data_IF_469588375266
#
_entry.id   IF_469588375266
#
_cell.length_a   1.000
_cell.length_b   1.000
_cell.length_c   1.000
_cell.angle_alpha   90.00
_cell.angle_beta   90.00
_cell.angle_gamma   90.00
#
_symmetry.space_group_name_H-M   'P 1'
#
loop_
_entity.id
_entity.type
_entity.pdbx_description
1 polymer ?
#
# COMPACT_ATOMS: atom_id res chain seq x y z
N UNK A 1 11.14 7.05 7.78
CA UNK A 1 9.84 7.49 7.64
C UNK A 1 9.08 6.76 8.76
N UNK A 2 8.34 7.85 9.81
CA UNK A 2 7.54 6.96 11.10
C UNK A 2 6.58 6.53 10.37
N UNK A 3 6.23 4.78 10.40
CA UNK A 3 5.23 4.41 9.42
C UNK A 3 4.02 4.13 10.66
N UNK A 4 3.34 5.20 10.25
CA UNK A 4 2.12 5.67 11.05
C UNK A 4 0.71 5.00 10.46
N UNK A 5 0.64 4.27 9.75
CA UNK A 5 -0.36 3.11 9.43
C UNK A 5 -0.08 1.81 10.31
N UNK A 6 0.52 1.37 11.09
CA UNK A 6 1.23 0.26 11.61
C UNK A 6 1.39 0.28 12.84
N UNK A 7 1.85 1.79 13.60
CA UNK A 7 1.60 1.91 15.31
C UNK A 7 0.97 2.54 15.82
N UNK A 8 0.57 1.68 17.25
CA UNK A 8 -0.49 2.71 18.06
C UNK A 8 -1.92 2.15 17.34
N UNK A 9 -3.01 2.83 17.54
CA UNK A 9 -4.33 2.79 16.74
C UNK A 9 -4.59 1.83 16.40
N UNK A 10 -4.05 1.34 15.13
CA UNK A 10 -3.89 0.62 13.89
C UNK A 10 -3.65 -0.81 14.33
N UNK A 11 -2.68 -1.47 14.97
CA UNK A 11 -2.73 -2.79 15.52
C UNK A 11 -3.69 -2.92 16.43
N UNK A 12 -4.03 -2.01 17.37
CA UNK A 12 -5.58 -2.06 18.20
C UNK A 12 -6.51 -2.21 17.77
N UNK A 13 -6.67 -1.83 16.92
CA UNK A 13 -7.85 -1.60 15.67
C UNK A 13 -8.37 -2.63 15.13
N UNK A 14 -7.68 -3.03 14.54
CA UNK A 14 -7.18 -4.33 13.35
C UNK A 14 -7.43 -5.69 14.40
N UNK A 15 -6.69 -5.85 15.69
CA UNK A 15 -6.62 -6.77 16.50
C UNK A 15 -8.16 -7.08 17.38
N UNK A 16 -8.45 -6.29 17.59
CA UNK A 16 -10.17 -5.85 18.29
C UNK A 16 -11.68 -6.04 16.69
N UNK A 17 -11.43 -5.65 15.77
CA UNK A 17 -12.34 -6.34 14.22
C UNK A 17 -12.08 -7.43 14.29
N UNK A 18 -10.94 -7.95 14.65
CA UNK A 18 -11.23 -9.55 14.38
C UNK A 18 -11.14 -10.27 15.74
N UNK A 19 -11.37 -9.60 16.80
CA UNK A 19 -11.60 -10.23 18.25
C UNK A 19 -10.15 -10.86 19.02
N UNK A 20 -9.10 -10.52 18.05
CA UNK A 20 -7.79 -11.19 18.74
C UNK A 20 -7.11 -10.22 20.15
N UNK A 21 -6.80 -11.29 20.94
CA UNK A 21 -6.86 -10.34 22.48
C UNK A 21 -5.21 -11.46 22.76
N UNK A 22 -4.97 -10.58 23.60
CA UNK A 22 -3.99 -10.93 24.55
C UNK A 22 -3.62 -11.75 26.11
N UNK A 23 -4.14 -13.03 25.03
CA UNK A 23 -4.47 -14.42 25.64
C UNK A 23 -3.18 -15.28 26.62
N UNK A 24 -3.41 -15.91 27.67
CA UNK A 24 -2.08 -16.69 28.53
C UNK A 24 -2.57 -17.28 28.61
N UNK A 25 -3.90 -18.05 28.63
CA UNK A 25 -4.04 -19.47 28.55
C UNK A 25 -4.05 -20.18 27.60
N UNK A 26 -3.91 -21.66 27.64
CA UNK A 26 -3.94 -22.18 26.34
C UNK A 26 -5.19 -22.31 25.48
N UNK A 27 -6.41 -22.47 25.48
CA UNK A 27 -7.38 -22.30 25.38
C UNK A 27 -7.45 -21.22 24.09
N UNK A 28 -7.86 -19.70 25.15
CA UNK A 28 -7.29 -18.19 24.37
C UNK A 28 -6.49 -18.61 23.15
N UNK A 29 -4.92 -18.57 23.87
CA UNK A 29 -3.90 -18.99 22.56
C UNK A 29 -4.11 -19.65 21.19
N UNK A 30 -4.83 -21.08 21.46
CA UNK A 30 -5.34 -21.72 20.58
C UNK A 30 -6.69 -20.96 19.36
N UNK A 31 -7.47 -20.78 20.26
CA UNK A 31 -8.75 -19.85 19.30
C UNK A 31 -8.06 -18.96 18.80
N UNK A 32 -7.06 -17.92 19.29
CA UNK A 32 -6.14 -16.94 17.98
C UNK A 32 -5.86 -17.38 17.43
N UNK A 33 -4.93 -18.56 17.56
CA UNK A 33 -4.10 -19.37 16.41
C UNK A 33 -4.83 -19.21 15.35
N UNK A 34 -6.25 -19.95 15.16
CA UNK A 34 -6.79 -21.26 14.55
C UNK A 34 -7.77 -20.10 13.81
N UNK A 35 -8.25 -18.79 14.75
CA UNK A 35 -8.10 -17.35 13.99
C UNK A 35 -7.63 -16.72 13.08
N UNK A 36 -6.21 -16.72 13.46
CA UNK A 36 -5.21 -15.96 12.63
C UNK A 36 -5.07 -16.85 11.21
N UNK A 37 -4.96 -18.28 11.39
CA UNK A 37 -5.02 -18.86 10.58
C UNK A 37 -5.96 -18.82 9.17
N UNK A 38 -7.04 -18.65 9.73
CA UNK A 38 -7.87 -18.70 8.74
C UNK A 38 -8.25 -17.10 8.16
N UNK A 39 -7.69 -16.32 9.02
CA UNK A 39 -7.51 -15.47 8.23
C UNK A 39 -6.84 -14.95 7.40
N UNK A 40 -5.44 -15.49 7.21
CA UNK A 40 -4.78 -15.61 6.70
C UNK A 40 -4.41 -16.43 5.20
N UNK A 41 -4.88 -17.57 5.63
CA UNK A 41 -5.44 -18.81 3.98
C UNK A 41 -5.95 -18.19 3.44
N UNK A 42 -6.14 -18.31 2.51
CA UNK A 42 -6.13 -17.59 0.75
C UNK A 42 -6.51 -15.81 1.18
N UNK A 43 -5.45 -15.71 2.01
CA UNK A 43 -6.01 -13.92 2.42
C UNK A 43 -7.46 -13.56 2.48
N UNK A 44 -8.31 -14.30 3.36
CA UNK A 44 -9.82 -14.50 3.70
C UNK A 44 -10.16 -13.20 4.54
N UNK A 45 -9.14 -12.64 5.57
CA UNK A 45 -8.96 -10.97 5.80
C UNK A 45 -9.93 -10.27 4.99
N UNK A 46 -9.03 -10.29 3.81
CA UNK A 46 -9.81 -9.15 2.90
C UNK A 46 -11.05 -9.01 2.66
N UNK A 47 -11.83 -10.25 2.66
CA UNK A 47 -13.40 -10.87 2.45
C UNK A 47 -14.17 -9.43 3.26
N UNK A 48 -15.34 -9.08 2.96
CA UNK A 48 -16.52 -8.82 3.32
C UNK A 48 -17.72 -9.66 4.08
N UNK A 49 -17.72 -10.68 3.56
CA UNK A 49 -17.99 -12.26 3.36
C UNK A 49 -17.69 -13.11 2.66
N UNK A 50 -17.22 -14.29 3.15
CA UNK A 50 -16.53 -15.29 2.94
C UNK A 50 -17.32 -15.73 1.40
N UNK A 51 -18.76 -15.54 1.09
CA UNK A 51 -19.38 -15.71 0.07
C UNK A 51 -19.04 -14.78 -1.29
N UNK A 52 -18.78 -13.53 -1.14
CA UNK A 52 -18.76 -12.68 -1.52
C UNK A 52 -16.91 -12.17 -2.20
N UNK A 53 -16.37 -13.12 -3.03
CA UNK A 53 -15.16 -13.02 -3.33
C UNK A 53 -15.10 -11.83 -4.56
N UNK A 54 -16.37 -11.22 -5.09
CA UNK A 54 -16.74 -9.90 -5.92
C UNK A 54 -16.46 -8.88 -5.34
N UNK A 55 -16.36 -8.95 -3.58
CA UNK A 55 -15.83 -8.05 -3.12
C UNK A 55 -14.90 -7.70 -1.85
N UNK A 56 -13.75 -8.37 -2.68
CA UNK A 56 -12.18 -8.50 -1.88
C UNK A 56 -11.70 -7.77 -1.74
N UNK A 57 -11.51 -7.23 -1.06
CA UNK A 57 -10.33 -5.39 -0.17
C UNK A 57 -11.82 -4.74 -0.01
N UNK A 58 -12.96 -4.72 -0.44
CA UNK A 58 -14.01 -3.41 0.81
C UNK A 58 -14.16 -4.06 1.76
N UNK A 59 -13.57 -5.00 2.55
CA UNK A 59 -13.48 -4.59 4.26
C UNK A 59 -13.50 -3.77 4.77
N UNK A 60 -14.58 -3.04 5.50
CA UNK A 60 -14.48 -1.91 5.92
C UNK A 60 -12.90 -1.45 7.36
N UNK A 61 -12.19 -2.73 7.14
CA UNK A 61 -11.12 -2.88 8.12
C UNK A 61 -10.21 -2.10 7.43
N UNK A 62 -10.33 -2.12 5.83
CA UNK A 62 -9.23 -0.86 5.44
C UNK A 62 -9.73 0.65 5.32
N UNK A 63 -11.05 0.52 5.52
CA UNK A 63 -11.42 1.81 5.71
C UNK A 63 -10.75 2.58 7.01
N UNK A 64 -11.03 1.94 8.52
CA UNK A 64 -10.51 1.69 9.38
C UNK A 64 -8.73 2.44 9.44
N UNK A 65 -7.83 1.62 8.97
CA UNK A 65 -6.58 1.52 8.87
C UNK A 65 -5.89 2.98 8.00
N UNK A 66 -7.09 2.62 6.81
CA UNK A 66 -6.22 4.54 6.14
C UNK A 66 -7.03 5.23 6.93
N UNK A 67 -7.95 5.10 7.49
CA UNK A 67 -8.42 6.96 8.23
C UNK A 67 -7.41 6.95 9.53
N UNK A 68 -6.84 5.98 10.35
CA UNK A 68 -6.05 6.66 11.57
C UNK A 68 -4.80 6.71 10.69
N UNK A 69 -4.22 6.02 9.65
CA UNK A 69 -3.13 6.60 8.74
C UNK A 69 -2.95 7.82 8.14
N UNK A 70 -3.90 8.05 7.35
CA UNK A 70 -4.35 8.78 6.28
C UNK A 70 -4.56 10.26 6.84
N UNK A 71 -6.42 10.12 7.40
CA UNK A 71 -7.54 10.87 7.34
C UNK A 71 -7.58 11.28 9.34
N UNK A 72 -6.70 11.12 9.69
CA UNK A 72 -6.76 10.64 11.19
C UNK A 72 -7.17 11.85 11.74
N UNK A 73 -6.86 13.86 10.93
CA UNK A 73 -6.64 15.16 11.81
C UNK A 73 -6.67 15.30 10.17
N UNK A 74 -7.44 17.04 10.65
CA UNK A 74 -7.72 17.94 9.32
C UNK A 74 -6.17 18.32 8.86
N UNK A 75 -5.10 17.96 9.21
CA UNK A 75 -3.51 18.30 9.09
C UNK A 75 -2.82 16.91 8.58
N UNK A 76 -3.76 15.77 8.54
CA UNK A 76 -3.31 14.76 7.90
C UNK A 76 -3.13 14.58 6.27
N UNK A 77 -1.79 13.56 5.87
CA UNK A 77 -1.83 13.70 4.42
C UNK A 77 -3.09 13.43 3.54
N UNK A 78 -4.27 12.77 3.54
CA UNK A 78 -5.03 12.11 3.09
C UNK A 78 -6.14 13.70 3.02
N UNK A 79 -5.86 14.09 3.94
CA UNK A 79 -7.27 15.77 3.92
C UNK A 79 -6.19 16.55 3.03
N UNK A 80 -5.19 16.76 3.29
CA UNK A 80 -4.36 17.96 2.67
C UNK A 80 -3.87 17.83 1.66
N UNK A 81 -3.64 16.53 0.76
CA UNK A 81 -3.21 16.44 -0.37
C UNK A 81 -4.67 15.64 -1.27
N UNK A 82 -5.61 16.34 -1.23
CA UNK A 82 -6.84 15.16 -1.40
C UNK A 82 -6.70 15.10 -2.89
N UNK A 83 -6.03 15.74 -3.56
CA UNK A 83 -5.58 15.35 -5.00
C UNK A 83 -5.20 14.23 -5.08
N UNK A 84 -4.16 13.74 -4.43
CA UNK A 84 -3.55 12.29 -4.17
C UNK A 84 -4.26 11.42 -3.95
N UNK A 85 -5.16 11.59 -3.50
CA UNK A 85 -5.98 10.57 -2.60
C UNK A 85 -7.14 10.38 -3.08
N UNK A 86 -7.77 10.51 -4.10
CA UNK A 86 -9.21 11.00 -4.46
C UNK A 86 -9.30 10.19 -6.35
N UNK A 87 -9.42 9.16 -6.39
CA UNK A 87 -9.41 8.02 -5.29
C UNK A 87 -8.34 7.72 -4.75
N UNK A 88 -7.99 6.68 -3.95
CA UNK A 88 -7.59 5.92 -2.89
C UNK A 88 -6.94 4.56 -4.08
N UNK A 89 -5.15 4.75 -4.32
CA UNK A 89 -4.98 4.45 -5.16
C UNK A 89 -4.77 2.54 -5.29
N UNK A 90 -5.03 1.74 -5.98
CA UNK A 90 -4.37 0.35 -5.84
C UNK A 90 -3.25 -0.14 -4.84
N UNK A 91 -1.85 1.02 -5.39
CA UNK A 91 -0.79 1.00 -4.30
C UNK A 91 -1.21 0.94 -2.47
N UNK A 92 -1.58 1.75 -2.83
CA UNK A 92 -2.29 2.38 -1.22
C UNK A 92 -3.17 1.77 -1.02
N UNK A 93 -4.36 0.38 -1.55
CA UNK A 93 -4.48 -0.63 -0.81
C UNK A 93 -4.15 -1.54 -0.64
N UNK A 94 -3.37 -1.99 -1.51
CA UNK A 94 -2.28 -3.27 -0.89
C UNK A 94 -1.95 -3.17 0.30
N UNK A 95 -0.77 -1.63 0.61
CA UNK A 95 0.26 -1.03 1.76
C UNK A 95 -1.16 -1.20 3.06
N UNK A 96 -2.32 -1.25 2.85
CA UNK A 96 -2.82 -1.18 4.30
C UNK A 96 -3.36 -2.36 4.26
N UNK A 97 -3.05 -3.60 3.15
CA UNK A 97 -3.40 -4.77 3.46
C UNK A 97 -1.74 -5.60 4.00
N UNK A 98 -0.88 -5.21 3.61
CA UNK A 98 0.66 -5.72 4.11
C UNK A 98 0.21 -5.88 5.69
N UNK A 99 -0.49 -4.07 6.02
CA UNK A 99 -0.67 -3.51 7.18
C UNK A 99 -1.48 -4.33 7.97
N UNK A 100 -2.51 -4.47 7.87
CA UNK A 100 -3.02 -5.71 8.41
C UNK A 100 -2.82 -6.97 8.59
N UNK A 101 -1.86 -8.15 7.51
CA UNK A 101 -1.26 -8.77 7.60
C UNK A 101 -0.53 -8.90 8.58
N UNK A 102 0.51 -7.36 8.61
CA UNK A 102 1.35 -7.92 9.63
C UNK A 102 1.18 -7.72 10.93
N UNK A 103 -0.45 -7.14 11.02
CA UNK A 103 -0.63 -7.20 12.39
C UNK A 103 -1.32 -8.32 13.24
N UNK A 104 -2.12 -9.14 12.01
CA UNK A 104 -2.26 -10.89 11.85
C UNK A 104 -1.29 -11.85 11.91
N UNK A 105 0.04 -10.97 11.24
CA UNK A 105 1.41 -12.19 11.90
C UNK A 105 1.72 -11.94 13.12
N UNK A 106 1.87 -10.45 13.60
CA UNK A 106 1.98 -10.61 15.33
C UNK A 106 1.30 -11.11 16.19
N UNK A 107 -0.12 -11.92 15.61
CA UNK A 107 -1.01 -12.86 16.69
C UNK A 107 -0.59 -14.26 16.37
N UNK A 108 -0.16 -14.61 15.37
CA UNK A 108 0.60 -16.29 14.59
C UNK A 108 1.07 -16.83 15.72
N UNK A 109 1.50 -16.83 16.95
CA UNK A 109 1.38 -17.63 17.76
C UNK A 109 0.93 -17.95 18.80
N UNK A 110 -0.64 -17.42 18.76
CA UNK A 110 -1.39 -17.26 19.91
C UNK A 110 -1.72 -16.04 20.60
N UNK A 111 -0.38 -15.27 20.59
CA UNK A 111 -0.38 -14.59 21.70
C UNK A 111 0.54 -13.40 20.58
N UNK A 112 0.57 -11.90 21.44
CA UNK A 112 0.88 -10.81 20.83
C UNK A 112 2.43 -10.66 20.99
N UNK A 113 2.98 -11.29 19.69
CA UNK A 113 4.58 -10.93 19.81
C UNK A 113 4.75 -9.63 18.53
N UNK A 114 5.32 -8.63 19.17
CA UNK A 114 5.43 -7.44 17.77
C UNK A 114 5.79 -7.78 16.56
N UNK A 115 5.66 -7.25 15.84
CA UNK A 115 6.60 -7.52 14.46
C UNK A 115 6.73 -6.09 14.16
N UNK A 116 8.10 -5.49 13.18
CA UNK A 116 8.50 -4.63 12.61
C UNK A 116 7.76 -5.12 11.32
N UNK A 117 7.26 -3.46 10.82
CA UNK A 117 6.89 -3.19 9.52
C UNK A 117 7.86 -2.79 8.66
N UNK A 118 8.94 -3.77 8.32
CA UNK A 118 10.52 -3.58 7.33
C UNK A 118 9.84 -3.75 5.91
N UNK A 119 10.48 -3.22 5.26
CA UNK A 119 10.61 -3.03 3.39
C UNK A 119 10.52 -4.38 3.53
N UNK A 120 12.08 -5.12 3.90
CA UNK A 120 12.85 -6.14 3.49
C UNK A 120 11.13 -7.38 4.01
N UNK A 121 10.66 -7.71 4.85
CA UNK A 121 9.56 -8.61 5.00
C UNK A 121 7.95 -8.15 4.46
N UNK A 122 7.74 -7.11 3.97
CA UNK A 122 6.64 -6.97 4.14
C UNK A 122 6.31 -5.99 2.19
N UNK A 123 7.68 -6.55 1.65
CA UNK A 123 7.79 -5.74 -0.11
C UNK A 123 6.91 -6.52 -0.65
N UNK A 124 7.42 -8.19 -0.02
CA UNK A 124 6.97 -9.39 -1.43
C UNK A 124 5.57 -9.33 -0.70
N UNK A 125 4.85 -9.39 0.24
CA UNK A 125 3.52 -9.14 0.58
C UNK A 125 2.42 -8.39 0.25
N UNK A 126 2.91 -6.59 -0.08
CA UNK A 126 2.76 -6.04 -0.59
C UNK A 126 2.72 -6.17 -1.98
N UNK A 127 3.35 -6.98 -2.69
CA UNK A 127 3.44 -7.13 -4.24
C UNK A 127 2.78 -8.02 -4.57
N UNK A 128 2.18 -9.32 -3.55
CA UNK A 128 1.19 -9.79 -3.58
C UNK A 128 0.04 -9.69 -3.74
N UNK A 129 -0.85 -8.40 -2.70
CA UNK A 129 -1.40 -8.27 -2.54
C UNK A 129 -1.82 -7.32 -3.69
N UNK A 130 -0.92 -6.34 -4.62
CA UNK A 130 -0.79 -5.76 -5.56
C UNK A 130 -1.36 -6.45 -7.09
N UNK A 131 -0.83 -7.75 -6.94
CA UNK A 131 -1.05 -8.66 -8.30
C UNK A 131 -2.49 -9.06 -7.77
N UNK A 132 -2.86 -9.50 -6.44
CA UNK A 132 -4.18 -10.09 -6.31
C UNK A 132 -4.79 -9.06 -6.91
N UNK A 133 -5.24 -7.79 -6.34
CA UNK A 133 -5.89 -6.55 -6.66
C UNK A 133 -6.43 -6.28 -8.33
N UNK A 134 -4.90 -6.36 -9.04
CA UNK A 134 -4.94 -6.29 -10.51
C UNK A 134 -5.60 -7.89 -11.13
N UNK A 135 -5.62 -9.18 -10.88
CA UNK A 135 -5.77 -10.04 -11.36
C UNK A 135 -7.73 -9.49 -10.92
N UNK A 136 -8.03 -9.64 -9.91
CA UNK A 136 -9.31 -9.59 -9.21
C UNK A 136 -10.54 -8.98 -10.33
N UNK A 137 -9.29 -7.37 -10.18
CA UNK A 137 -10.04 -6.19 -10.77
C UNK A 137 -9.40 -6.08 -12.34
N UNK A 138 -9.39 -7.33 -13.00
CA UNK A 138 -9.15 -7.13 -14.70
C UNK A 138 -9.98 -6.91 -15.33
N UNK A 139 -11.27 -7.00 -15.03
CA UNK A 139 -12.28 -6.39 -16.25
C UNK A 139 -12.66 -4.70 -15.91
N UNK A 140 -13.42 -4.20 -16.90
CA UNK A 140 -13.98 -2.80 -16.84
C UNK A 140 -15.04 -2.72 -15.85
N UNK A 141 -15.76 -3.83 -15.58
CA UNK A 141 -16.48 -3.97 -14.41
C UNK A 141 -16.66 -3.55 -13.42
N UNK A 142 -15.58 -4.73 -13.12
CA UNK A 142 -14.86 -4.78 -12.01
C UNK A 142 -14.13 -3.40 -10.89
N UNK A 143 -13.54 -3.37 -12.31
CA UNK A 143 -12.73 -1.82 -12.06
C UNK A 143 -13.41 -0.51 -11.81
N UNK A 144 -14.27 -0.63 -12.71
CA UNK A 144 -15.20 0.25 -12.58
C UNK A 144 -16.25 0.29 -11.09
N UNK A 145 -16.54 -0.89 -10.13
CA UNK A 145 -17.04 -1.30 -9.02
C UNK A 145 -16.18 -0.77 -7.83
N UNK A 146 -14.66 -1.11 -8.13
CA UNK A 146 -13.64 -0.81 -6.90
C UNK A 146 -13.35 0.64 -7.13
N UNK A 147 -13.10 1.47 -7.91
CA UNK A 147 -12.81 2.85 -8.33
C UNK A 147 -14.32 3.47 -7.48
N UNK A 148 -15.54 3.00 -7.69
CA UNK A 148 -16.39 3.88 -6.87
C UNK A 148 -16.07 3.26 -5.64
N UNK A 149 -16.46 2.22 -5.31
CA UNK A 149 -15.77 1.91 -3.92
C UNK A 149 -14.71 2.95 -3.79
N UNK A 150 -13.41 3.13 -3.87
CA UNK A 150 -12.23 3.83 -3.13
C UNK A 150 -12.59 5.07 -3.69
N UNK A 151 -13.47 5.93 -4.50
CA UNK A 151 -14.08 6.71 -4.30
C UNK A 151 -14.71 7.46 -3.07
N UNK A 152 -15.85 6.45 -2.75
CA UNK A 152 -16.82 6.53 -1.51
C UNK A 152 -15.89 6.59 -0.15
N UNK A 153 -15.14 5.64 0.28
CA UNK A 153 -13.95 5.35 0.59
C UNK A 153 -13.43 7.00 1.72
N UNK A 154 -12.60 7.10 0.31
CA UNK A 154 -11.76 8.93 0.32
C UNK A 154 -12.63 10.07 0.70
N UNK A 155 -14.00 9.85 -0.11
CA UNK A 155 -15.28 10.68 0.61
C UNK A 155 -15.45 10.74 1.80
N UNK A 156 -15.64 9.32 2.15
CA UNK A 156 -16.05 9.34 3.52
C UNK A 156 -15.19 9.41 4.94
N UNK A 157 -13.96 9.01 4.64
CA UNK A 157 -12.52 9.44 5.64
C UNK A 157 -12.20 11.28 5.42
N UNK A 158 -12.69 11.52 4.23
CA UNK A 158 -12.49 13.32 4.38
C UNK A 158 -13.84 13.97 5.14
N UNK A 159 -15.21 13.30 5.17
CA UNK A 159 -16.23 14.13 5.51
C UNK A 159 -15.99 14.79 6.80
N UNK A 160 -15.62 14.57 8.01
CA UNK A 160 -15.25 14.96 8.88
C UNK A 160 -14.48 16.49 9.03
N UNK A 161 -13.79 16.79 8.06
CA UNK A 161 -13.29 18.07 7.96
C UNK A 161 -13.88 18.83 6.98
N UNK A 162 -14.66 19.55 6.86
CA UNK A 162 -15.37 20.36 6.12
C UNK A 162 -14.53 21.97 6.38
N UNK A 163 -14.33 22.43 4.88
CA UNK A 163 -13.52 23.63 5.13
C UNK A 163 -12.03 23.78 5.00
N UNK A 164 -11.51 22.81 5.63
CA UNK A 164 -9.50 22.15 5.20
C UNK A 164 -9.41 21.82 4.21
N UNK A 165 -10.28 21.28 3.23
CA UNK A 165 -9.83 20.83 1.89
C UNK A 165 -9.51 22.31 0.89
N UNK A 166 -8.30 22.37 1.34
CA UNK A 166 -7.70 23.65 0.92
C UNK A 166 -7.73 23.30 -1.28
N UNK A 167 -8.28 24.31 -1.59
CA UNK A 167 -7.96 24.44 -2.96
C UNK A 167 -6.41 25.08 -3.10
N UNK A 168 -5.84 24.28 -2.45
CA UNK A 168 -4.48 24.60 -3.12
C UNK A 168 -4.15 24.49 -4.33
N UNK A 169 -3.80 25.96 -5.07
CA UNK A 169 -3.60 25.57 -6.22
C UNK A 169 -2.88 24.72 -6.50
N UNK A 170 -3.15 24.15 -7.90
CA UNK A 170 -2.35 22.28 -8.54
C UNK A 170 -1.53 22.65 -8.91
N UNK A 171 0.07 22.85 -7.89
CA UNK A 171 1.11 22.73 -7.80
C UNK A 171 1.49 21.38 -8.40
N UNK A 172 0.88 20.79 -10.01
CA UNK A 172 1.30 19.16 -10.37
C UNK A 172 2.42 18.72 -9.66
N UNK A 173 2.04 17.94 -8.96
CA UNK A 173 3.29 16.90 -7.99
C UNK A 173 3.69 15.92 -9.00
N UNK A 174 4.52 16.47 -10.02
CA UNK A 174 5.57 15.43 -11.10
C UNK A 174 5.98 14.85 -10.24
N UNK A 175 6.08 13.48 -10.43
CA UNK A 175 7.43 12.51 -10.12
C UNK A 175 8.49 13.15 -10.25
N UNK A 176 9.22 12.91 -9.23
CA UNK A 176 10.82 13.69 -8.68
C UNK A 176 11.80 12.58 -9.58
N UNK A 177 11.23 11.29 -9.37
CA UNK A 177 12.08 10.35 -10.07
C UNK A 177 11.50 10.11 -11.50
N UNK A 178 12.18 10.25 -13.24
CA UNK A 178 11.64 9.45 -14.06
C UNK A 178 10.73 8.41 -14.28
N UNK A 179 9.79 8.34 -14.75
CA UNK A 179 8.81 7.20 -14.94
C UNK A 179 9.74 5.65 -15.81
N UNK A 180 11.07 6.30 -16.30
CA UNK A 180 11.63 5.19 -17.01
C UNK A 180 12.68 4.96 -16.45
N UNK A 181 13.04 5.53 -15.37
CA UNK A 181 13.72 5.01 -14.05
C UNK A 181 13.05 4.11 -13.49
N UNK A 182 12.07 4.09 -13.10
CA UNK A 182 11.18 3.13 -12.03
C UNK A 182 10.94 2.21 -12.89
N UNK A 183 10.74 2.12 -14.41
CA UNK A 183 10.68 1.25 -15.55
C UNK A 183 11.67 0.23 -15.81
N UNK A 184 12.88 1.22 -15.34
CA UNK A 184 14.29 0.16 -15.62
C UNK A 184 14.34 -0.77 -14.71
N UNK A 185 14.45 0.04 -13.45
CA UNK A 185 14.64 -0.84 -12.25
C UNK A 185 13.64 -2.08 -11.91
N UNK A 186 12.48 -1.98 -12.40
CA UNK A 186 11.77 -2.98 -12.49
C UNK A 186 12.02 -4.46 -13.82
N UNK A 187 12.72 -3.37 -14.56
CA UNK A 187 12.92 -4.56 -16.27
C UNK A 187 14.34 -5.25 -15.74
N UNK A 188 15.46 -4.82 -14.50
CA UNK A 188 16.42 -5.21 -14.10
C UNK A 188 16.08 -6.42 -13.58
N UNK A 189 15.48 -6.41 -12.52
CA UNK A 189 14.56 -7.68 -11.63
C UNK A 189 14.22 -8.60 -12.64
N UNK A 190 13.86 -8.58 -13.95
CA UNK A 190 13.44 -9.65 -14.96
C UNK A 190 14.35 -10.31 -16.02
N UNK A 191 15.80 -9.80 -15.88
CA UNK A 191 16.28 -10.25 -16.48
C UNK A 191 18.01 -10.53 -15.80
N UNK A 192 18.05 -11.60 -14.99
CA UNK A 192 19.21 -12.19 -13.99
C UNK A 192 19.66 -13.83 -14.69
N UNK A 193 18.90 -13.67 -15.88
CA UNK A 193 19.91 -15.07 -15.92
C UNK A 193 20.27 -15.14 -17.82
N UNK A 194 21.85 -14.66 -18.18
CA UNK A 194 22.28 -14.34 -18.94
C UNK A 194 23.64 -13.80 -18.54
N UNK A 195 24.99 -14.30 -18.87
CA UNK A 195 26.11 -13.54 -19.09
C UNK A 195 26.49 -13.02 -20.51
N UNK A 196 27.08 -11.51 -20.38
CA UNK A 196 27.53 -11.22 -21.20
C UNK A 196 28.25 -9.74 -20.67
N UNK A 197 29.44 -9.52 -20.93
CA UNK A 197 30.17 -8.32 -20.74
C UNK A 197 30.42 -7.88 -21.89
N UNK A 198 30.50 -6.63 -21.28
CA UNK A 198 30.55 -5.58 -22.33
C UNK A 198 31.77 -5.08 -22.95
N UNK A 199 31.34 -5.32 -24.42
CA UNK A 199 32.67 -4.47 -24.77
C UNK A 199 32.71 -3.21 -24.83
N UNK A 200 34.13 -2.61 -24.31
CA UNK A 200 34.86 -1.08 -24.43
C UNK A 200 35.17 -0.50 -25.45
N UNK A 201 34.04 0.15 -26.00
CA UNK A 201 34.80 1.11 -27.21
C UNK A 201 34.77 2.54 -26.62
N UNK A 202 36.39 2.84 -26.94
CA UNK A 202 36.40 3.86 -26.53
C UNK A 202 37.09 5.25 -27.35
N UNK A 203 36.12 5.79 -27.93
CA UNK A 203 35.74 7.28 -28.55
C UNK A 203 36.64 8.66 -27.91
N UNK A 204 37.54 9.22 -27.59
CA UNK A 204 37.38 10.21 -26.77
C UNK A 204 36.60 11.72 -27.25
N UNK A 205 36.35 12.50 -26.56
CA UNK A 205 36.05 14.04 -26.17
C UNK A 205 36.53 15.06 -27.31
N UNK A 206 36.15 15.61 -27.95
CA UNK A 206 36.81 16.70 -28.30
C UNK A 206 35.97 18.39 -27.97
N UNK A 207 36.35 18.83 -27.36
CA UNK A 207 36.28 20.42 -27.01
C UNK A 207 35.62 21.47 -27.43
N UNK A 208 34.62 22.29 -27.57
CA UNK A 208 34.21 23.38 -28.33
C UNK A 208 34.89 24.35 -29.06
N UNK A 209 34.95 24.71 -30.16
CA UNK A 209 35.95 25.32 -30.76
C UNK A 209 34.80 27.01 -30.79
N UNK A 210 35.18 28.05 -29.76
CA UNK A 210 34.79 29.25 -30.31
C UNK A 210 34.84 30.04 -31.13
N UNK A 211 34.36 31.28 -31.83
CA UNK A 211 34.45 31.96 -32.75
C UNK A 211 35.38 33.76 -32.46
N UNK A 212 35.94 34.21 -33.11
CA UNK A 212 35.35 35.34 -33.92
C UNK A 212 36.45 35.37 -35.46
N UNK A 213 36.65 35.90 -36.46
CA UNK A 213 35.58 37.59 -36.36
C UNK A 213 35.45 38.16 -37.92
N UNK A 214 34.64 38.97 -38.28
CA UNK A 214 34.63 39.32 -39.68
C UNK A 214 35.82 40.26 -39.96
N UNK A 215 36.35 40.49 -40.87
CA UNK A 215 36.81 41.70 -41.45
C UNK A 215 36.28 41.64 -43.00
#
# INVERSE_FOLDING_TARGET
MQTGLVLGKNGTEVALSYQLKAESDPAGIQTNRDKVKHLLDGVNFTLQLLDHLDAMYENSIFSTVLNNALFRSADAIGVVHNDLFSPITLPCMALASSAVERVLLSYRTGTHVPKDFSAVEFTPIYFTHLATLAAIYNTPKAQGQLVKHLHRLADQSRKPYPGVIQTTSITHVWSRIPQALIAARYRLEGSSTSNTSPIIDQSPLQPPRAPPSLH
#
